data_IF_186032762176
#
_entry.id   IF_186032762176
#
_cell.length_a   1.000
_cell.length_b   1.000
_cell.length_c   1.000
_cell.angle_alpha   90.00
_cell.angle_beta   90.00
_cell.angle_gamma   90.00
#
_symmetry.space_group_name_H-M   'P 1'
#
loop_
_entity.id
_entity.type
_entity.pdbx_description
1 polymer ?
#
# COMPACT_ATOMS: atom_id res chain seq x y z
N UNK A 1 -34.83 1.11 10.39
CA UNK A 1 -33.43 0.87 10.27
C UNK A 1 -33.15 2.14 9.60
N UNK A 2 -31.87 3.19 10.56
CA UNK A 2 -31.23 4.39 9.63
C UNK A 2 -30.71 3.84 8.58
N UNK A 3 -30.65 4.61 7.45
CA UNK A 3 -29.64 4.01 6.14
C UNK A 3 -28.20 4.24 6.76
N UNK A 4 -27.14 3.30 6.41
CA UNK A 4 -25.89 3.51 6.88
C UNK A 4 -25.26 4.32 5.93
N UNK A 5 -24.70 5.45 6.22
CA UNK A 5 -23.92 6.33 5.37
C UNK A 5 -22.69 5.81 5.38
N UNK A 6 -22.40 5.11 3.74
CA UNK A 6 -21.13 4.44 3.26
C UNK A 6 -19.66 5.64 3.49
N UNK A 7 -20.07 6.89 3.36
CA UNK A 7 -19.13 7.44 3.20
C UNK A 7 -18.19 8.05 4.90
N UNK A 8 -19.26 8.09 5.64
CA UNK A 8 -18.65 7.90 7.18
C UNK A 8 -18.53 6.50 7.67
N UNK A 9 -18.82 5.79 7.35
CA UNK A 9 -18.47 4.22 7.55
C UNK A 9 -17.59 4.23 7.30
N UNK A 10 -16.49 4.16 5.97
CA UNK A 10 -15.10 4.21 5.40
C UNK A 10 -14.80 5.18 5.89
N UNK A 11 -14.57 6.40 6.32
CA UNK A 11 -13.74 6.97 6.98
C UNK A 11 -13.10 6.16 8.24
N UNK A 12 -14.43 6.15 8.88
CA UNK A 12 -13.96 5.48 10.27
C UNK A 12 -13.41 4.11 10.10
N UNK A 13 -13.95 3.30 9.24
CA UNK A 13 -12.30 1.81 8.84
C UNK A 13 -11.46 2.21 8.47
N UNK A 14 -11.32 3.59 7.73
CA UNK A 14 -9.56 3.48 7.74
C UNK A 14 -8.76 4.78 8.48
N UNK A 15 -9.85 5.58 9.55
CA UNK A 15 -9.21 5.66 10.86
C UNK A 15 -8.50 4.99 12.05
N UNK A 16 -9.42 3.69 12.35
CA UNK A 16 -9.60 3.21 13.38
C UNK A 16 -8.68 1.51 13.19
N UNK A 17 -8.68 1.43 12.02
CA UNK A 17 -8.05 0.00 11.23
C UNK A 17 -6.74 0.00 11.28
N UNK A 18 -5.67 -0.66 12.20
CA UNK A 18 -4.36 -1.36 12.69
C UNK A 18 -3.57 -1.57 11.55
N UNK A 19 -4.25 -2.36 10.60
CA UNK A 19 -3.64 -2.69 9.27
C UNK A 19 -3.40 -1.01 8.55
N UNK A 20 -2.41 -1.55 7.67
CA UNK A 20 -1.66 -0.10 6.85
C UNK A 20 -2.90 -0.22 5.56
N UNK A 21 -3.71 1.15 5.41
CA UNK A 21 -4.14 1.11 4.05
C UNK A 21 -4.18 2.32 3.70
N UNK A 22 -3.10 1.99 2.12
CA UNK A 22 -2.76 2.80 1.15
C UNK A 22 -4.17 2.53 -0.26
N UNK A 23 -4.13 4.16 -0.60
CA UNK A 23 -5.04 3.75 -1.66
C UNK A 23 -4.15 4.14 -3.27
N UNK A 24 -4.03 4.34 -4.10
CA UNK A 24 -3.46 4.65 -5.23
C UNK A 24 -4.09 4.74 -6.37
N UNK A 25 -3.70 5.63 -7.50
CA UNK A 25 -4.02 6.05 -8.49
C UNK A 25 -3.65 4.96 -9.87
N UNK A 26 -4.03 4.72 -10.93
CA UNK A 26 -3.49 3.47 -11.80
C UNK A 26 -2.19 3.85 -12.39
N UNK A 27 -1.16 5.06 -11.87
CA UNK A 27 0.14 5.36 -12.35
C UNK A 27 0.64 4.80 -11.23
N UNK A 28 -0.07 4.62 -10.41
CA UNK A 28 0.63 4.07 -8.68
C UNK A 28 1.18 4.76 -7.85
N UNK A 29 0.47 6.18 -7.73
CA UNK A 29 0.81 7.13 -7.09
C UNK A 29 -0.04 7.21 -5.96
N UNK A 30 0.26 7.32 -4.86
CA UNK A 30 -0.52 6.74 -3.24
C UNK A 30 -1.75 8.41 -3.39
N UNK A 31 -2.98 8.11 -3.24
CA UNK A 31 -3.97 9.11 -3.05
C UNK A 31 -4.55 9.26 -1.84
N UNK A 32 -4.67 8.15 -1.32
CA UNK A 32 -4.84 8.33 0.37
C UNK A 32 -3.96 7.50 0.96
N UNK A 33 -4.08 7.52 2.09
CA UNK A 33 -3.37 6.52 3.20
C UNK A 33 -4.35 6.76 4.83
N UNK A 34 -4.31 5.58 5.47
CA UNK A 34 -4.92 5.68 7.07
C UNK A 34 -4.11 6.25 8.02
N UNK A 35 -3.82 6.27 8.54
CA UNK A 35 -3.18 6.90 10.22
C UNK A 35 -2.26 5.49 10.49
N UNK A 36 -2.76 4.29 10.33
CA UNK A 36 -1.50 2.90 10.58
C UNK A 36 -0.52 3.14 9.56
N UNK A 37 -0.90 3.09 7.94
CA UNK A 37 -0.10 3.44 7.13
C UNK A 37 1.11 4.08 7.44
N UNK A 38 0.92 4.94 7.20
CA UNK A 38 1.67 6.07 7.99
C UNK A 38 2.74 5.84 9.15
N UNK A 39 2.14 5.26 10.02
CA UNK A 39 2.67 4.79 11.49
C UNK A 39 4.05 3.30 10.75
N UNK A 40 3.25 2.78 9.76
CA UNK A 40 4.01 1.80 9.36
C UNK A 40 4.76 1.71 8.76
N UNK A 41 4.73 2.83 7.55
CA UNK A 41 5.82 3.37 6.43
C UNK A 41 7.23 4.16 7.23
N UNK A 42 6.98 4.48 8.44
CA UNK A 42 7.50 5.64 9.23
C UNK A 42 7.57 6.64 8.91
N UNK A 43 6.03 7.11 8.30
CA UNK A 43 5.94 8.55 7.91
C UNK A 43 5.33 9.44 9.20
N UNK A 44 6.52 10.05 10.13
CA UNK A 44 6.18 10.66 11.61
C UNK A 44 5.91 12.15 10.94
N UNK A 45 5.11 12.50 10.43
CA UNK A 45 4.17 13.73 10.01
C UNK A 45 4.94 14.68 9.24
N UNK A 46 6.87 14.69 9.07
CA UNK A 46 7.31 15.58 7.80
C UNK A 46 7.25 14.97 6.50
N UNK A 47 6.97 13.93 6.86
CA UNK A 47 7.17 12.86 5.04
C UNK A 47 6.18 12.63 4.86
N UNK A 48 5.79 13.50 3.61
CA UNK A 48 4.42 14.15 2.98
C UNK A 48 5.05 13.11 1.80
N UNK A 49 4.62 11.81 1.50
CA UNK A 49 4.98 10.78 0.13
C UNK A 49 4.21 11.58 -1.10
N UNK A 50 2.99 12.51 -0.42
CA UNK A 50 2.05 13.08 -1.73
C UNK A 50 3.25 13.71 -2.62
N UNK A 51 4.12 14.40 -1.81
CA UNK A 51 4.67 15.48 -2.14
C UNK A 51 6.58 15.09 -2.09
N UNK A 52 6.85 13.86 -1.84
CA UNK A 52 8.21 13.10 -2.22
C UNK A 52 8.65 12.80 -3.54
N UNK A 53 9.28 13.38 -4.63
CA UNK A 53 9.77 12.30 -5.69
C UNK A 53 10.54 11.46 -5.30
N UNK A 54 10.90 10.82 -4.42
CA UNK A 54 11.69 9.40 -3.28
C UNK A 54 10.43 8.50 -3.94
N UNK A 55 10.57 7.43 -4.68
CA UNK A 55 9.86 6.38 -4.65
C UNK A 55 10.40 5.39 -3.33
N UNK A 56 9.52 4.58 -3.14
CA UNK A 56 10.26 3.61 -2.20
C UNK A 56 10.71 2.07 -2.30
N UNK A 57 10.96 1.76 -4.03
CA UNK A 57 12.24 1.46 -4.27
C UNK A 57 13.33 2.04 -3.97
N UNK A 58 13.70 3.17 -4.08
CA UNK A 58 14.96 3.99 -3.77
C UNK A 58 15.53 4.06 -2.31
N UNK A 59 14.59 3.57 -1.51
CA UNK A 59 14.91 3.55 -0.13
C UNK A 59 15.26 2.35 0.58
N UNK A 60 14.24 1.18 -0.18
CA UNK A 60 14.42 -0.23 0.53
C UNK A 60 14.66 -1.73 -0.73
N UNK A 61 15.58 -2.74 -0.43
CA UNK A 61 15.49 -3.22 -1.45
C UNK A 61 14.38 -4.81 -0.77
N UNK A 62 13.76 -5.02 -2.01
CA UNK A 62 12.65 -5.85 -1.59
C UNK A 62 13.26 -7.67 -1.81
N UNK A 63 12.82 -8.02 -1.35
CA UNK A 63 12.82 -9.65 -1.68
C UNK A 63 11.31 -10.65 -0.72
N UNK A 64 11.28 -11.83 -1.35
CA UNK A 64 10.31 -13.03 -0.61
C UNK A 64 11.05 -13.24 0.16
N UNK A 65 10.21 -14.17 1.69
CA UNK A 65 10.85 -14.59 2.66
C UNK A 65 11.72 -15.12 2.63
N UNK A 66 12.29 -15.93 1.58
CA UNK A 66 13.15 -16.73 1.40
C UNK A 66 14.60 -15.79 0.68
N UNK A 67 14.78 -14.38 1.18
CA UNK A 67 15.45 -13.88 0.41
C UNK A 67 15.87 -13.89 -0.76
N UNK A 68 14.81 -14.42 -1.89
CA UNK A 68 14.98 -14.20 -3.41
C UNK A 68 14.83 -12.96 -3.61
N UNK A 69 15.30 -12.22 -4.62
CA UNK A 69 14.99 -10.61 -4.92
C UNK A 69 13.75 -11.13 -6.20
N UNK A 70 13.10 -10.43 -5.59
CA UNK A 70 12.17 -10.00 -6.17
C UNK A 70 12.11 -9.01 -7.27
N UNK A 71 11.84 -8.76 -8.45
CA UNK A 71 11.34 -8.08 -9.46
C UNK A 71 10.48 -7.21 -9.08
N UNK A 72 10.53 -5.38 -9.22
CA UNK A 72 9.10 -4.51 -8.90
C UNK A 72 8.66 -5.16 -9.59
N UNK A 73 8.36 -5.17 -10.67
CA UNK A 73 7.10 -5.61 -11.66
C UNK A 73 6.35 -6.88 -11.19
N UNK A 74 7.21 -7.79 -10.60
CA UNK A 74 6.28 -9.15 -9.70
C UNK A 74 5.86 -8.56 -8.05
N UNK A 75 6.23 -7.86 -7.92
CA UNK A 75 5.61 -7.08 -6.67
C UNK A 75 3.98 -7.17 -6.45
N UNK A 76 3.24 -7.23 -5.36
CA UNK A 76 2.11 -6.86 -5.75
C UNK A 76 1.36 -6.05 -5.97
N UNK A 77 2.01 -4.41 -6.17
CA UNK A 77 1.73 -3.40 -6.47
C UNK A 77 1.58 -3.40 -8.00
N UNK A 78 2.67 -3.67 -8.85
CA UNK A 78 2.80 -3.69 -10.84
C UNK A 78 1.47 -4.83 -10.91
N UNK A 79 1.71 -6.00 -10.03
CA UNK A 79 0.36 -7.34 -10.66
C UNK A 79 -0.57 -6.63 -10.45
N UNK A 80 -1.44 -6.22 -9.64
CA UNK A 80 -2.47 -5.38 -9.23
C UNK A 80 -3.17 -4.09 -10.34
N UNK A 81 -2.30 -3.42 -10.31
CA UNK A 81 -2.30 -2.62 -11.35
C UNK A 81 -2.52 -2.88 -12.99
N UNK A 82 -2.08 -4.23 -12.84
CA UNK A 82 -2.55 -5.30 -14.42
C UNK A 82 -4.10 -5.40 -14.46
N UNK A 83 -4.40 -5.56 -12.83
CA UNK A 83 -6.31 -6.14 -12.99
C UNK A 83 -6.00 -7.39 -11.84
N UNK A 84 -4.46 -8.06 -11.40
CA UNK A 84 -4.42 -9.32 -10.47
C UNK A 84 -4.57 -9.14 -9.54
N UNK A 85 -5.58 -9.44 -8.46
CA UNK A 85 -5.71 -9.60 -7.30
C UNK A 85 -4.49 -10.76 -6.65
N UNK A 86 -3.65 -9.74 -5.59
CA UNK A 86 -2.90 -10.46 -4.76
C UNK A 86 -3.23 -10.50 -3.55
N UNK A 87 -3.02 -11.40 -2.52
CA UNK A 87 -3.64 -11.34 -1.22
C UNK A 87 -2.54 -12.45 -0.34
N UNK A 88 -1.88 -12.23 0.43
CA UNK A 88 -1.57 -12.34 1.70
C UNK A 88 0.00 -12.71 1.33
N UNK A 89 0.52 -11.51 0.24
CA UNK A 89 2.11 -11.47 0.15
C UNK A 89 2.47 -11.27 0.81
N UNK A 90 3.58 -12.43 1.73
CA UNK A 90 4.53 -12.52 2.16
C UNK A 90 6.05 -11.61 1.49
N UNK A 91 6.67 -10.59 2.31
CA UNK A 91 7.99 -10.17 1.82
C UNK A 91 8.65 -9.69 2.72
N UNK A 92 9.64 -9.05 2.53
CA UNK A 92 11.03 -8.62 3.43
C UNK A 92 11.63 -7.35 2.49
N UNK A 93 11.81 -6.37 3.22
CA UNK A 93 12.36 -4.91 2.75
C UNK A 93 13.33 -4.61 4.06
N UNK A 94 14.66 -4.69 3.36
CA UNK A 94 15.51 -4.14 3.97
C UNK A 94 16.26 -2.49 3.61
N UNK A 95 16.22 -1.65 4.41
CA UNK A 95 16.35 -0.25 4.06
C UNK A 95 17.96 -0.47 3.75
N UNK A 96 17.86 0.15 2.82
CA UNK A 96 19.40 0.37 2.49
C UNK A 96 20.62 1.12 2.95
N UNK A 97 19.39 2.29 3.70
CA UNK A 97 20.35 2.89 4.62
C UNK A 97 20.83 2.60 5.61
N UNK A 98 19.97 1.74 6.71
CA UNK A 98 20.19 1.66 8.11
C UNK A 98 20.39 0.06 7.99
N UNK A 99 20.54 -0.68 6.97
CA UNK A 99 20.60 -1.74 6.58
C UNK A 99 19.28 -2.88 7.72
N UNK A 100 18.05 -1.87 8.64
CA UNK A 100 17.15 -2.21 9.33
C UNK A 100 15.95 -3.16 8.31
N UNK A 101 15.96 -4.46 9.23
CA UNK A 101 14.87 -5.39 8.02
C UNK A 101 13.55 -5.35 8.73
N UNK A 102 12.65 -5.10 7.99
CA UNK A 102 11.04 -5.38 7.89
C UNK A 102 10.21 -6.54 7.47
N UNK A 103 9.90 -6.93 7.76
CA UNK A 103 8.72 -7.86 6.97
C UNK A 103 7.27 -7.60 6.98
N UNK A 104 6.60 -7.80 6.03
CA UNK A 104 5.75 -7.50 5.52
C UNK A 104 4.84 -8.66 5.03
N UNK A 105 3.51 -8.71 5.30
CA UNK A 105 2.19 -9.05 5.10
C UNK A 105 1.47 -8.47 4.00
N UNK A 106 1.42 -8.40 3.29
CA UNK A 106 0.01 -7.84 2.42
C UNK A 106 -0.28 -7.97 1.21
N UNK A 107 -1.64 -7.54 0.59
CA UNK A 107 -2.75 -7.28 -0.32
C UNK A 107 -2.62 -6.29 -1.38
N UNK A 108 -2.48 -6.76 -2.45
CA UNK A 108 -2.89 -5.48 -3.34
C UNK A 108 -4.26 -5.81 -4.50
N UNK A 109 -5.00 -5.36 -4.31
CA UNK A 109 -6.10 -5.67 -4.77
C UNK A 109 -6.96 -4.47 -5.51
N UNK A 110 -7.22 -4.65 -6.84
CA UNK A 110 -8.14 -3.54 -7.69
C UNK A 110 -9.09 -3.35 -7.54
N UNK A 111 -9.38 -2.11 -7.16
CA UNK A 111 -10.33 -1.40 -6.90
C UNK A 111 -10.74 -0.41 -8.68
N UNK A 112 -12.25 -0.93 -9.07
CA UNK A 112 -12.48 -0.54 -10.23
C UNK A 112 -13.45 0.55 -9.79
N UNK A 113 -13.89 1.59 -10.45
CA UNK A 113 -15.32 2.20 -10.29
C UNK A 113 -16.64 1.90 -11.27
N UNK A 114 -17.91 2.27 -11.63
CA UNK A 114 -18.83 1.42 -11.66
C UNK A 114 -18.66 2.03 -13.91
N UNK A 115 -17.51 2.85 -13.74
CA UNK A 115 -17.08 3.13 -15.40
C UNK A 115 -16.11 2.93 -15.77
N UNK A 116 -15.58 1.51 -14.95
CA UNK A 116 -14.22 1.03 -15.30
C UNK A 116 -12.79 1.62 -15.08
N UNK A 117 -12.94 2.95 -14.71
CA UNK A 117 -11.80 3.60 -14.63
C UNK A 117 -11.53 3.43 -12.98
N UNK A 118 -10.28 3.11 -12.49
CA UNK A 118 -9.62 2.74 -11.40
C UNK A 118 -9.44 3.61 -10.54
N UNK A 119 -10.08 3.70 -8.92
CA UNK A 119 -9.89 4.43 -8.13
C UNK A 119 -9.02 3.54 -7.19
N UNK A 120 -8.50 3.03 -6.16
CA UNK A 120 -7.49 2.75 -5.55
C UNK A 120 -7.35 1.28 -5.38
N UNK A 121 -6.70 1.04 -4.54
CA UNK A 121 -6.26 -0.20 -3.93
C UNK A 121 -6.43 -0.72 -2.46
N UNK A 122 -6.28 -1.66 -1.85
CA UNK A 122 -6.35 -1.79 -0.55
C UNK A 122 -5.25 -2.35 -0.09
N UNK A 123 -4.11 -1.94 0.79
CA UNK A 123 -3.35 -2.48 1.22
C UNK A 123 -3.97 -3.07 2.60
N UNK A 124 -3.75 -4.18 3.49
CA UNK A 124 -3.87 -4.85 4.50
C UNK A 124 -2.71 -5.91 4.44
#
# INVERSE_FOLDING_TARGET
>A
MKPIDLSSSISTIMEFTHDGILLLDPSGMIIAANPAANSILGFNQEYNFLQSEHKFTDLFYFSDINDKNVPFEQSPVPRALKGECVVDYEGKAVNIKTGNVRYWLYSAIPIFNEQKESPGWLFR
#
